data_IF_404120873255
#
_entry.id   IF_404120873255
#
_cell.length_a   1.000
_cell.length_b   1.000
_cell.length_c   1.000
_cell.angle_alpha   90.00
_cell.angle_beta   90.00
_cell.angle_gamma   90.00
#
_symmetry.space_group_name_H-M   'P 1'
#
loop_
_entity.id
_entity.type
_entity.pdbx_description
1 polymer ?
#
# COMPACT_ATOMS: atom_id res chain seq x y z
N UNK A 1 3.96 -15.34 4.37
CA UNK A 1 2.45 -15.44 4.63
C UNK A 1 1.66 -14.74 3.74
N UNK A 2 0.61 -15.40 3.22
CA UNK A 2 -0.15 -15.26 2.29
C UNK A 2 -1.90 -14.77 3.30
N UNK A 3 -1.93 -13.59 2.21
CA UNK A 3 -3.75 -12.76 3.42
C UNK A 3 -3.94 -12.20 2.28
N UNK A 4 -5.45 -12.31 2.21
CA UNK A 4 -6.49 -12.53 0.73
C UNK A 4 -7.16 -11.10 1.60
N UNK A 5 -7.19 -10.01 0.76
CA UNK A 5 -7.47 -8.85 0.84
C UNK A 5 -8.93 -8.25 0.19
N UNK A 6 -9.95 -8.28 0.40
CA UNK A 6 -11.46 -8.04 -0.16
C UNK A 6 -10.82 -6.17 -0.96
N UNK A 7 -10.85 -5.87 -1.88
CA UNK A 7 -10.43 -4.51 -2.78
C UNK A 7 -11.58 -4.24 -3.45
N UNK A 8 -12.06 -2.90 -3.49
CA UNK A 8 -12.78 -2.69 -4.33
C UNK A 8 -12.39 -2.55 -5.73
N UNK A 9 -13.22 -2.99 -6.82
CA UNK A 9 -12.88 -3.38 -7.91
C UNK A 9 -12.24 -2.13 -8.45
N UNK A 10 -12.09 -0.82 -8.17
CA UNK A 10 -11.73 0.24 -8.62
C UNK A 10 -10.72 0.39 -7.94
N UNK A 11 -9.99 0.27 -7.11
CA UNK A 11 -8.99 0.62 -5.91
C UNK A 11 -8.06 -0.49 -6.75
N UNK A 12 -8.68 -1.88 -6.82
CA UNK A 12 -7.86 -2.89 -7.05
C UNK A 12 -7.13 -2.39 -8.82
N UNK A 13 -7.82 -1.89 -9.44
CA UNK A 13 -7.36 -1.62 -10.86
C UNK A 13 -6.38 -0.76 -11.25
N UNK A 14 -7.10 0.68 -10.17
CA UNK A 14 -5.88 1.77 -10.16
C UNK A 14 -4.74 1.43 -9.69
N UNK A 15 -4.38 0.55 -8.65
CA UNK A 15 -3.29 -0.42 -7.82
C UNK A 15 -2.36 -0.58 -9.08
N UNK A 16 -3.24 -1.93 -10.14
CA UNK A 16 -2.51 -2.77 -11.15
C UNK A 16 -1.82 -1.72 -12.01
N UNK A 17 -2.39 -0.58 -12.25
CA UNK A 17 -1.84 0.50 -13.86
C UNK A 17 -1.04 0.71 -12.66
N UNK A 18 -0.77 1.20 -11.38
CA UNK A 18 0.30 2.11 -11.05
C UNK A 18 1.63 1.44 -10.43
N UNK A 19 1.48 0.25 -10.08
CA UNK A 19 2.41 -0.95 -10.04
C UNK A 19 3.27 -1.36 -11.67
N UNK A 20 2.51 -1.31 -12.70
CA UNK A 20 2.62 -1.54 -13.94
C UNK A 20 3.29 -0.17 -14.55
N UNK A 21 3.00 0.99 -14.41
CA UNK A 21 3.92 2.28 -14.58
C UNK A 21 4.85 2.44 -13.77
N UNK A 22 4.95 1.66 -12.72
CA UNK A 22 6.62 1.81 -11.65
C UNK A 22 7.38 0.61 -12.14
N UNK A 23 6.97 -0.41 -12.88
CA UNK A 23 7.99 -1.25 -13.09
C UNK A 23 7.94 -2.39 -12.16
N UNK A 24 6.98 -2.42 -11.27
CA UNK A 24 6.76 -3.39 -10.16
C UNK A 24 5.77 -4.17 -9.54
N UNK A 25 5.78 -5.08 -8.96
CA UNK A 25 4.67 -5.94 -9.16
C UNK A 25 3.62 -5.44 -8.17
N UNK A 26 2.78 -5.82 -8.49
CA UNK A 26 1.25 -5.55 -7.56
C UNK A 26 1.66 -5.64 -5.79
N UNK A 27 2.13 -6.88 -5.88
CA UNK A 27 2.27 -7.17 -4.32
C UNK A 27 3.67 -6.06 -3.79
N UNK A 28 4.50 -5.97 -4.59
CA UNK A 28 5.55 -4.62 -4.46
C UNK A 28 4.89 -3.46 -3.78
N UNK A 29 3.90 -3.05 -4.97
CA UNK A 29 3.14 -1.79 -4.94
C UNK A 29 2.35 -1.75 -3.71
N UNK A 30 2.07 -2.75 -3.27
CA UNK A 30 1.03 -2.81 -1.67
C UNK A 30 2.09 -3.20 -0.34
N UNK A 31 3.03 -3.79 -0.62
CA UNK A 31 3.95 -3.63 0.35
C UNK A 31 4.41 -1.90 0.81
N UNK A 32 5.08 -1.70 0.00
CA UNK A 32 5.51 0.33 0.00
C UNK A 32 4.35 1.14 0.43
N UNK A 33 3.11 0.68 -0.32
CA UNK A 33 2.41 1.37 0.14
C UNK A 33 1.64 1.65 1.54
N UNK A 34 1.77 0.18 1.96
CA UNK A 34 1.25 -0.48 3.60
C UNK A 34 1.93 0.55 4.37
N UNK A 35 3.32 0.15 4.17
CA UNK A 35 4.96 0.56 4.49
C UNK A 35 5.04 2.33 5.51
N UNK A 36 4.76 3.27 4.05
CA UNK A 36 4.26 4.30 3.83
C UNK A 36 3.60 4.76 4.92
N UNK A 37 1.97 4.27 4.83
CA UNK A 37 1.10 4.64 5.85
C UNK A 37 1.42 4.37 6.69
N UNK A 38 2.27 3.27 7.46
CA UNK A 38 2.59 2.52 8.70
C UNK A 38 3.80 3.86 9.79
N UNK A 39 4.60 4.02 8.81
CA UNK A 39 5.77 5.13 8.49
C UNK A 39 5.23 6.61 9.06
N UNK A 40 3.89 6.73 8.12
CA UNK A 40 2.99 8.21 8.75
C UNK A 40 2.75 8.56 9.87
N UNK A 41 1.89 6.79 10.19
CA UNK A 41 0.91 6.88 11.06
C UNK A 41 2.08 6.95 12.90
N UNK A 42 3.53 6.51 12.52
CA UNK A 42 3.53 6.20 13.85
C UNK A 42 4.47 7.73 14.29
N UNK A 43 4.77 8.46 13.03
CA UNK A 43 5.63 9.57 13.54
C UNK A 43 4.20 10.67 13.43
N UNK A 44 2.77 10.21 13.35
CA UNK A 44 1.75 11.20 14.21
C UNK A 44 1.96 11.01 15.46
N UNK A 45 1.99 9.59 15.64
CA UNK A 45 1.89 8.88 17.33
C UNK A 45 2.84 9.77 18.10
N UNK A 46 4.08 9.65 17.61
CA UNK A 46 5.41 10.11 18.64
C UNK A 46 5.15 12.10 18.53
N UNK A 47 4.29 12.57 17.65
CA UNK A 47 4.38 13.89 17.96
C UNK A 47 2.92 14.25 18.69
N UNK A 48 2.41 13.33 19.64
CA UNK A 48 1.30 13.38 20.06
C UNK A 48 1.83 13.09 21.63
N UNK A 49 2.71 12.09 21.76
CA UNK A 49 3.21 12.21 23.14
C UNK A 49 4.55 13.13 23.51
#
# INVERSE_FOLDING_TARGET
MKINIALDNEVHTKAKVLAVLKGISLNEYFEKAIEKAAAKERKLLEKLR
#
